data_IF_363759097313
#
_entry.id   IF_363759097313
#
_cell.length_a   1.000
_cell.length_b   1.000
_cell.length_c   1.000
_cell.angle_alpha   90.00
_cell.angle_beta   90.00
_cell.angle_gamma   90.00
#
_symmetry.space_group_name_H-M   'P 1'
#
loop_
_entity.id
_entity.type
_entity.pdbx_description
1 polymer ?
#
# COMPACT_ATOMS: atom_id res chain seq x y z
N UNK A 1 70.37 -25.56 -61.98
CA UNK A 1 70.38 -23.81 -61.04
C UNK A 1 69.45 -23.20 -61.49
N UNK A 2 69.52 -22.71 -63.28
CA UNK A 2 68.36 -21.78 -63.80
C UNK A 2 66.88 -22.60 -63.56
N UNK A 3 66.70 -23.93 -64.14
CA UNK A 3 64.97 -24.19 -64.03
C UNK A 3 64.97 -23.80 -62.42
N UNK A 4 65.74 -24.64 -61.33
CA UNK A 4 65.44 -24.71 -60.23
C UNK A 4 64.30 -23.26 -59.99
N UNK A 5 65.03 -22.20 -60.24
CA UNK A 5 64.52 -20.76 -59.88
C UNK A 5 63.54 -20.62 -60.58
N UNK A 6 63.42 -21.07 -61.84
CA UNK A 6 62.02 -20.69 -62.56
C UNK A 6 60.95 -21.53 -61.82
N UNK A 7 61.39 -23.24 -61.55
CA UNK A 7 60.46 -23.49 -61.01
C UNK A 7 59.84 -22.68 -59.42
N UNK A 8 60.98 -22.38 -58.29
CA UNK A 8 60.58 -21.85 -57.29
C UNK A 8 59.76 -20.70 -57.42
N UNK A 9 60.44 -19.80 -58.38
CA UNK A 9 59.86 -18.44 -58.93
C UNK A 9 58.32 -18.54 -59.39
N UNK A 10 58.09 -19.24 -60.03
CA UNK A 10 56.49 -19.73 -60.58
C UNK A 10 55.72 -20.59 -59.64
N UNK A 11 56.20 -21.34 -58.54
CA UNK A 11 55.03 -22.01 -57.45
C UNK A 11 55.11 -20.76 -56.31
N UNK A 12 56.19 -19.40 -56.00
CA UNK A 12 56.00 -18.49 -55.04
C UNK A 12 55.00 -17.70 -55.41
N UNK A 13 54.79 -17.36 -56.73
CA UNK A 13 54.02 -16.68 -57.59
C UNK A 13 51.95 -17.11 -57.58
N UNK A 14 52.29 -18.44 -57.55
CA UNK A 14 50.88 -19.30 -57.50
C UNK A 14 50.48 -19.13 -56.22
N UNK A 15 51.41 -19.09 -55.44
CA UNK A 15 51.19 -19.11 -53.38
C UNK A 15 51.23 -17.55 -53.61
N UNK A 16 51.56 -16.86 -53.96
CA UNK A 16 51.41 -15.48 -53.46
C UNK A 16 49.81 -15.01 -54.29
N UNK A 17 49.17 -15.60 -55.64
CA UNK A 17 48.25 -15.31 -56.02
C UNK A 17 46.97 -15.77 -55.48
N UNK A 18 47.60 -16.73 -54.63
CA UNK A 18 46.36 -17.71 -54.18
C UNK A 18 45.67 -16.96 -52.83
N UNK A 19 47.32 -16.54 -52.18
CA UNK A 19 46.79 -15.70 -50.64
C UNK A 19 46.25 -14.31 -50.95
N UNK A 20 46.54 -13.83 -52.34
CA UNK A 20 45.55 -12.43 -52.47
C UNK A 20 44.32 -12.92 -52.76
N UNK A 21 43.71 -13.71 -53.49
CA UNK A 21 42.59 -14.36 -53.84
C UNK A 21 42.03 -14.27 -52.56
N UNK A 22 42.75 -14.94 -51.72
CA UNK A 22 41.79 -15.49 -50.01
C UNK A 22 41.57 -14.12 -49.56
N UNK A 23 43.15 -13.01 -49.02
CA UNK A 23 42.87 -12.46 -48.74
C UNK A 23 41.70 -10.79 -48.77
N UNK A 24 41.58 -10.87 -50.32
CA UNK A 24 40.57 -10.13 -51.04
C UNK A 24 39.14 -10.73 -50.88
N UNK A 25 39.06 -11.73 -50.99
CA UNK A 25 37.92 -12.42 -51.02
C UNK A 25 37.19 -12.20 -49.27
N UNK A 26 38.03 -12.47 -47.92
CA UNK A 26 37.97 -12.33 -46.75
C UNK A 26 37.55 -10.65 -46.81
N UNK A 27 39.03 -9.62 -47.02
CA UNK A 27 38.02 -8.91 -47.07
C UNK A 27 36.82 -7.94 -47.72
N UNK A 28 36.49 -8.34 -48.23
CA UNK A 28 34.77 -7.94 -49.04
C UNK A 28 34.02 -8.89 -47.47
N UNK A 29 33.87 -10.01 -47.17
CA UNK A 29 33.49 -10.91 -46.50
C UNK A 29 33.36 -10.17 -44.91
N UNK A 30 34.44 -9.70 -44.40
CA UNK A 30 34.35 -8.70 -43.34
C UNK A 30 33.68 -7.70 -44.01
N UNK A 31 34.08 -6.45 -44.53
CA UNK A 31 33.07 -5.15 -45.26
C UNK A 31 31.57 -5.56 -45.02
N UNK A 32 30.91 -7.08 -45.43
CA UNK A 32 29.47 -7.35 -45.23
C UNK A 32 29.12 -7.46 -44.00
N UNK A 33 29.91 -8.20 -43.03
CA UNK A 33 29.55 -8.45 -41.38
C UNK A 33 29.66 -7.19 -41.28
N UNK A 34 30.41 -6.70 -41.56
CA UNK A 34 30.31 -4.60 -40.81
C UNK A 34 29.19 -3.89 -41.09
N UNK A 35 28.70 -3.53 -41.98
CA UNK A 35 27.87 -3.42 -42.30
C UNK A 35 26.02 -3.95 -41.83
N UNK A 36 26.45 -5.51 -41.92
CA UNK A 36 25.42 -6.31 -40.73
C UNK A 36 25.50 -5.88 -39.42
N UNK A 37 26.09 -5.56 -38.51
CA UNK A 37 26.27 -5.05 -37.47
C UNK A 37 25.83 -3.84 -37.14
N UNK A 38 26.21 -2.67 -38.04
CA UNK A 38 25.79 -1.55 -37.80
C UNK A 38 24.65 -1.45 -38.37
N UNK A 39 23.66 -2.46 -39.14
CA UNK A 39 22.46 -2.32 -38.96
C UNK A 39 21.66 -3.10 -38.10
N UNK A 40 22.16 -3.95 -37.24
CA UNK A 40 21.67 -4.99 -36.21
C UNK A 40 21.85 -4.08 -35.42
N UNK A 41 22.62 -3.56 -34.96
CA UNK A 41 22.90 -1.66 -34.19
C UNK A 41 21.75 -0.91 -33.65
N UNK A 42 21.33 -0.77 -35.02
CA UNK A 42 20.25 0.69 -34.96
C UNK A 42 19.12 -0.07 -34.96
N UNK A 43 19.13 -1.11 -35.13
CA UNK A 43 18.01 -1.75 -34.95
C UNK A 43 17.46 -2.00 -33.91
N UNK A 44 18.68 -2.67 -32.96
CA UNK A 44 18.96 -2.96 -31.61
C UNK A 44 18.40 -1.59 -30.42
N UNK A 45 19.15 -0.11 -31.32
CA UNK A 45 18.67 0.70 -30.48
C UNK A 45 17.90 1.78 -30.31
N UNK A 46 17.06 0.82 -31.74
CA UNK A 46 15.21 1.74 -32.00
C UNK A 46 14.80 0.93 -31.45
N UNK A 47 14.81 -0.68 -30.56
CA UNK A 47 14.11 -1.90 -29.66
C UNK A 47 14.07 -1.23 -28.52
N UNK A 48 15.46 -0.99 -28.31
CA UNK A 48 15.06 -0.01 -26.73
C UNK A 48 14.86 1.21 -26.69
N UNK A 49 14.79 1.85 -27.42
CA UNK A 49 14.25 3.35 -27.31
C UNK A 49 12.69 3.16 -27.33
N UNK A 50 12.14 2.30 -27.99
CA UNK A 50 11.13 2.10 -27.82
C UNK A 50 10.03 1.24 -27.26
N UNK A 51 10.93 0.14 -26.46
CA UNK A 51 10.49 -0.39 -24.98
C UNK A 51 10.40 0.64 -24.01
N UNK A 52 11.70 1.49 -23.99
CA UNK A 52 11.77 2.45 -22.74
C UNK A 52 10.73 3.43 -23.04
N UNK A 53 10.46 3.81 -24.03
CA UNK A 53 8.78 4.82 -24.56
C UNK A 53 7.84 4.44 -23.60
N UNK A 54 7.82 2.95 -24.07
CA UNK A 54 6.20 2.00 -23.95
C UNK A 54 6.18 2.31 -22.19
N UNK A 55 7.48 1.42 -21.74
CA UNK A 55 7.40 1.13 -20.37
C UNK A 55 7.06 2.65 -19.62
N UNK A 56 8.10 3.78 -19.86
CA UNK A 56 7.06 4.76 -19.63
C UNK A 56 6.02 5.21 -19.89
N UNK A 57 5.47 4.86 -20.58
CA UNK A 57 3.95 5.51 -20.82
C UNK A 57 3.46 4.59 -19.80
N UNK A 58 3.71 3.08 -19.58
CA UNK A 58 3.07 2.28 -18.84
C UNK A 58 2.77 3.08 -17.64
N UNK A 59 4.36 2.87 -16.71
CA UNK A 59 4.50 3.92 -15.45
C UNK A 59 3.93 4.81 -14.87
N UNK A 60 3.31 5.53 -16.29
CA UNK A 60 2.80 6.72 -16.11
C UNK A 60 0.87 6.47 -15.60
N UNK A 61 0.89 5.73 -16.89
CA UNK A 61 -0.72 5.29 -16.85
C UNK A 61 -0.49 4.34 -15.02
N UNK A 62 -0.05 3.84 -15.10
CA UNK A 62 -0.10 2.96 -12.97
C UNK A 62 0.16 3.89 -12.18
N UNK A 63 0.62 4.95 -12.46
CA UNK A 63 1.21 5.97 -11.17
C UNK A 63 -0.19 6.83 -11.37
N UNK A 64 -0.85 6.96 -12.25
CA UNK A 64 -2.13 7.83 -12.52
C UNK A 64 -3.34 7.41 -11.90
N UNK A 65 -3.34 5.95 -11.69
CA UNK A 65 -4.47 5.50 -11.55
C UNK A 65 -4.38 5.23 -10.30
N UNK A 66 -2.92 4.43 -9.68
CA UNK A 66 -2.98 4.23 -8.19
C UNK A 66 -3.12 6.11 -7.50
N UNK A 67 -2.56 6.88 -7.96
CA UNK A 67 -2.71 8.36 -7.51
C UNK A 67 -4.70 8.29 -7.34
N UNK A 68 -5.39 7.93 -8.29
CA UNK A 68 -6.97 7.93 -8.61
C UNK A 68 -7.58 7.32 -7.22
N UNK A 69 -6.89 5.68 -6.95
CA UNK A 69 -7.52 4.69 -6.33
C UNK A 69 -7.21 4.94 -4.79
N UNK A 70 -6.23 6.05 -4.88
CA UNK A 70 -5.42 6.59 -3.17
C UNK A 70 -6.52 8.01 -2.89
N UNK A 71 -6.66 8.74 -3.80
CA UNK A 71 -7.51 9.77 -3.71
C UNK A 71 -9.38 9.17 -3.54
N UNK A 72 -9.82 7.81 -4.19
CA UNK A 72 -10.91 7.61 -3.43
C UNK A 72 -11.23 6.61 -2.61
N UNK A 73 -9.92 5.66 -2.01
CA UNK A 73 -10.20 5.46 -0.68
C UNK A 73 -10.16 6.29 0.71
N UNK A 74 -9.36 7.58 0.38
CA UNK A 74 -9.04 8.85 1.36
C UNK A 74 -10.39 9.24 1.22
N UNK A 75 -11.41 9.61 0.62
CA UNK A 75 -12.63 9.77 0.30
C UNK A 75 -13.85 9.36 1.22
N UNK A 76 -13.64 7.73 0.99
CA UNK A 76 -14.44 6.66 1.66
C UNK A 76 -13.77 6.69 3.31
N UNK A 77 -12.88 6.82 3.28
CA UNK A 77 -12.08 6.92 4.77
C UNK A 77 -12.81 8.52 5.67
N UNK A 78 -12.95 9.35 5.01
CA UNK A 78 -13.30 10.20 5.37
C UNK A 78 -15.07 10.27 5.61
N UNK A 79 -15.67 9.72 4.73
CA UNK A 79 -17.32 9.25 5.02
C UNK A 79 -17.43 8.61 5.76
N UNK A 80 -16.34 7.18 5.66
CA UNK A 80 -16.60 6.34 6.97
C UNK A 80 -16.81 7.07 8.33
N UNK A 81 -15.62 7.81 8.77
CA UNK A 81 -15.02 8.37 10.11
C UNK A 81 -16.27 9.27 10.25
N UNK A 82 -17.29 10.22 9.29
CA UNK A 82 -18.27 10.65 9.64
C UNK A 82 -19.84 10.41 10.02
N UNK A 83 -19.52 9.27 9.15
CA UNK A 83 -20.50 8.04 9.46
C UNK A 83 -20.60 7.66 10.82
N UNK A 84 -19.65 7.57 11.32
CA UNK A 84 -18.97 6.76 12.47
C UNK A 84 -19.41 7.63 13.83
N UNK A 85 -18.81 9.14 13.20
CA UNK A 85 -19.05 10.33 14.50
C UNK A 85 -20.66 10.38 14.50
N UNK A 86 -21.43 10.49 13.62
CA UNK A 86 -22.59 10.26 13.77
C UNK A 86 -23.41 9.77 14.73
N UNK A 87 -23.06 7.97 14.22
CA UNK A 87 -23.70 7.21 15.16
C UNK A 87 -23.04 6.82 16.50
N UNK A 88 -21.63 7.50 16.59
CA UNK A 88 -21.65 7.76 18.44
C UNK A 88 -22.17 8.51 19.04
N UNK A 89 -22.90 10.16 18.40
CA UNK A 89 -23.60 10.94 18.83
C UNK A 89 -24.73 10.21 18.89
N UNK A 90 -25.58 9.46 18.26
CA UNK A 90 -26.69 8.57 17.95
C UNK A 90 -26.99 7.88 19.50
N UNK A 91 -26.19 6.84 19.20
CA UNK A 91 -25.79 6.18 20.92
C UNK A 91 -25.74 7.12 22.14
N UNK A 92 -24.43 8.19 22.00
CA UNK A 92 -24.61 9.31 23.38
C UNK A 92 -26.21 9.38 23.85
N UNK A 93 -26.92 10.14 22.87
CA UNK A 93 -28.71 10.58 23.05
C UNK A 93 -29.15 9.01 23.50
N UNK A 94 -28.95 7.75 22.30
CA UNK A 94 -29.91 7.11 23.14
C UNK A 94 -29.43 6.44 24.65
N UNK A 95 -28.12 6.38 25.15
CA UNK A 95 -28.40 5.73 26.42
C UNK A 95 -28.59 7.07 27.32
N UNK A 96 -28.45 8.13 27.18
CA UNK A 96 -28.82 8.77 27.85
C UNK A 96 -30.45 9.23 28.36
N UNK A 97 -31.19 8.81 27.16
CA UNK A 97 -32.48 8.66 27.08
C UNK A 97 -32.87 7.54 27.92
N UNK A 98 -32.30 6.37 27.46
CA UNK A 98 -32.51 4.86 28.49
C UNK A 98 -32.14 5.08 29.61
N UNK A 99 -31.06 5.53 30.18
CA UNK A 99 -30.91 6.20 31.55
C UNK A 99 -31.89 6.85 32.34
N UNK A 100 -32.45 7.74 31.44
CA UNK A 100 -33.25 8.78 31.71
C UNK A 100 -34.57 8.45 32.39
N UNK A 101 -35.45 7.43 31.21
CA UNK A 101 -36.49 6.87 31.45
C UNK A 101 -36.31 5.97 32.67
N UNK A 102 -35.24 4.56 32.68
CA UNK A 102 -34.66 4.31 34.04
C UNK A 102 -35.42 5.18 35.14
N UNK A 103 -34.91 6.13 35.64
CA UNK A 103 -34.42 6.80 36.60
C UNK A 103 -35.84 7.29 36.76
N UNK A 104 -36.57 8.09 35.72
CA UNK A 104 -37.90 8.45 35.86
C UNK A 104 -39.18 7.40 36.62
N UNK A 105 -38.65 5.67 35.84
CA UNK A 105 -39.06 4.95 36.29
C UNK A 105 -39.32 4.45 37.73
N UNK A 106 -38.04 4.44 38.84
CA UNK A 106 -37.52 4.18 39.64
C UNK A 106 -38.05 5.64 40.68
N UNK A 107 -38.50 6.76 40.05
CA UNK A 107 -39.06 7.88 40.77
C UNK A 107 -40.31 7.72 40.97
N UNK A 108 -40.81 7.09 39.98
CA UNK A 108 -42.32 6.58 40.04
C UNK A 108 -42.89 5.77 41.00
N UNK A 109 -42.10 4.79 40.88
CA UNK A 109 -42.18 3.67 42.02
C UNK A 109 -41.77 4.12 43.61
N UNK A 110 -41.56 5.10 43.54
CA UNK A 110 -41.33 5.73 44.82
C UNK A 110 -39.86 4.94 45.80
N UNK A 111 -38.99 4.50 45.06
CA UNK A 111 -37.59 4.27 44.96
C UNK A 111 -36.53 5.14 45.25
N UNK A 112 -36.93 6.25 44.47
CA UNK A 112 -36.10 7.67 44.52
C UNK A 112 -36.83 8.51 44.97
N UNK A 113 -36.35 9.99 45.30
CA UNK A 113 -37.08 10.96 45.59
C UNK A 113 -36.47 11.70 43.99
N UNK A 114 -37.08 13.20 43.88
CA UNK A 114 -36.84 13.97 42.71
C UNK A 114 -35.44 14.44 42.54
N UNK A 115 -34.87 14.41 43.80
CA UNK A 115 -33.27 15.39 43.99
C UNK A 115 -32.51 14.21 43.72
N UNK A 116 -32.58 13.16 44.44
CA UNK A 116 -31.64 11.67 44.00
C UNK A 116 -31.68 11.65 42.47
N UNK A 117 -33.06 11.70 41.34
CA UNK A 117 -33.13 11.15 40.10
C UNK A 117 -32.60 12.38 39.70
N UNK A 118 -32.78 13.94 39.62
CA UNK A 118 -32.11 15.00 39.50
C UNK A 118 -30.77 14.97 39.38
N UNK A 119 -29.60 14.20 40.32
CA UNK A 119 -28.31 14.57 40.68
C UNK A 119 -27.91 13.18 39.94
N UNK A 120 -28.32 11.97 39.42
CA UNK A 120 -28.59 10.82 38.99
C UNK A 120 -28.37 11.35 37.04
N UNK A 121 -29.32 12.09 36.95
CA UNK A 121 -29.06 12.38 35.50
C UNK A 121 -28.38 13.56 34.92
N UNK A 122 -28.03 14.22 36.52
CA UNK A 122 -27.01 15.37 35.84
C UNK A 122 -25.84 14.72 35.98
N UNK A 123 -25.45 13.74 36.73
CA UNK A 123 -24.05 13.08 36.49
C UNK A 123 -23.75 11.97 35.18
N UNK A 124 -24.76 11.67 34.63
CA UNK A 124 -24.79 11.18 33.67
C UNK A 124 -24.47 11.46 32.72
N UNK A 125 -25.19 13.07 32.35
CA UNK A 125 -24.83 13.60 31.36
C UNK A 125 -23.21 14.56 31.21
N UNK A 126 -23.08 14.55 32.78
CA UNK A 126 -21.50 14.88 33.11
C UNK A 126 -20.62 13.75 31.96
N UNK A 127 -20.69 12.52 32.78
CA UNK A 127 -20.23 11.68 32.33
C UNK A 127 -20.25 11.27 30.20
N UNK A 128 -21.31 11.33 30.22
CA UNK A 128 -21.74 11.09 28.91
C UNK A 128 -20.93 11.96 27.56
N UNK A 129 -20.62 13.35 28.22
CA UNK A 129 -20.43 14.56 27.36
C UNK A 129 -18.73 14.97 27.71
N UNK A 130 -18.25 14.17 29.11
CA UNK A 130 -16.34 13.97 29.08
C UNK A 130 -16.12 12.86 27.91
N UNK A 131 -16.89 11.90 27.79
CA UNK A 131 -17.03 10.26 26.73
C UNK A 131 -16.39 11.42 25.23
N UNK A 132 -15.10 10.76 25.04
CA UNK A 132 -14.92 11.32 23.73
C UNK A 132 -13.92 9.92 22.88
N UNK A 133 -14.21 9.91 21.10
CA UNK A 133 -13.85 9.50 20.40
C UNK A 133 -12.25 9.28 20.82
N UNK A 134 -12.00 8.19 21.90
CA UNK A 134 -10.55 7.96 22.06
C UNK A 134 -10.42 6.61 20.97
N UNK A 135 -8.63 7.21 20.32
CA UNK A 135 -8.52 5.75 19.34
C UNK A 135 -7.76 4.99 20.44
N UNK A 136 -8.13 3.98 20.36
CA UNK A 136 -7.67 2.48 21.11
C UNK A 136 -7.15 1.68 20.33
N UNK A 137 -5.89 1.55 20.85
CA UNK A 137 -4.57 0.50 20.11
C UNK A 137 -4.99 -0.85 20.36
N UNK A 138 -4.12 -1.71 19.73
CA UNK A 138 -4.22 -3.12 19.46
C UNK A 138 -4.37 -4.06 20.74
N UNK A 139 -2.94 -3.50 21.59
CA UNK A 139 -2.99 -4.18 23.22
C UNK A 139 -3.96 -3.93 23.51
N UNK A 140 -4.71 -2.39 24.00
CA UNK A 140 -5.59 -1.80 24.68
C UNK A 140 -7.31 -2.85 24.49
N UNK A 141 -7.39 -2.84 22.94
CA UNK A 141 -8.33 -4.39 22.11
C UNK A 141 -8.65 -5.21 23.05
N UNK A 142 -6.92 -5.98 22.66
CA UNK A 142 -7.15 -7.44 23.28
C UNK A 142 -6.99 -7.33 24.77
N UNK A 143 -6.95 -6.36 25.38
CA UNK A 143 -7.16 -6.19 26.97
C UNK A 143 -8.42 -6.47 26.69
N UNK A 144 -9.83 -5.43 26.49
CA UNK A 144 -10.88 -5.27 26.83
C UNK A 144 -11.63 -6.24 26.28
N UNK A 145 -11.49 -7.11 24.97
CA UNK A 145 -11.93 -8.93 25.03
C UNK A 145 -11.86 -9.57 25.76
N UNK A 146 -10.59 -9.25 26.45
CA UNK A 146 -10.34 -10.82 27.36
C UNK A 146 -10.88 -10.32 28.58
N UNK A 147 -11.57 -9.25 29.11
CA UNK A 147 -12.09 -8.44 30.03
C UNK A 147 -13.59 -8.80 30.18
N UNK A 148 -13.79 -8.25 29.28
CA UNK A 148 -15.50 -8.67 28.74
C UNK A 148 -15.83 -10.20 28.81
N UNK A 149 -14.97 -11.08 28.53
CA UNK A 149 -14.93 -12.23 28.26
C UNK A 149 -15.02 -12.84 29.71
N UNK A 150 -14.94 -12.04 31.05
CA UNK A 150 -15.16 -12.48 32.03
C UNK A 150 -16.00 -12.54 32.98
N UNK A 151 -16.77 -12.96 34.10
CA UNK A 151 -17.83 -13.28 34.60
C UNK A 151 -17.65 -11.27 35.29
N UNK A 152 -18.55 -10.91 35.87
CA UNK A 152 -18.61 -10.12 36.53
C UNK A 152 -17.62 -9.77 38.05
N UNK A 153 -18.04 -10.80 38.54
CA UNK A 153 -17.47 -11.25 39.37
C UNK A 153 -15.69 -11.41 39.57
N UNK A 154 -15.21 -11.63 38.81
CA UNK A 154 -13.63 -11.81 38.58
C UNK A 154 -12.81 -10.31 38.10
N UNK A 155 -13.65 -9.66 37.99
CA UNK A 155 -13.04 -8.30 37.27
C UNK A 155 -12.37 -7.60 38.28
N UNK A 156 -11.16 -7.88 38.25
CA UNK A 156 -10.19 -7.05 39.26
C UNK A 156 -10.76 -5.37 39.45
N UNK A 157 -10.01 -4.73 40.39
CA UNK A 157 -10.44 -3.29 40.32
C UNK A 157 -9.54 -2.55 39.50
N UNK A 158 -8.11 -3.34 39.25
CA UNK A 158 -7.69 -2.77 38.44
C UNK A 158 -7.65 -2.65 36.89
N UNK A 159 -8.35 -3.68 36.65
CA UNK A 159 -8.90 -4.20 35.43
C UNK A 159 -9.89 -2.55 35.21
N UNK A 160 -11.11 -3.14 36.10
CA UNK A 160 -11.95 -1.99 35.86
C UNK A 160 -11.60 -0.09 35.68
N UNK A 161 -10.82 -0.34 36.62
CA UNK A 161 -9.74 1.06 36.14
C UNK A 161 -8.89 1.68 34.99
N UNK A 162 -8.51 0.43 34.90
CA UNK A 162 -7.92 0.69 33.43
C UNK A 162 -9.18 0.72 32.26
N UNK A 163 -10.21 0.00 31.84
CA UNK A 163 -11.15 0.30 31.10
C UNK A 163 -11.61 1.64 30.95
N UNK A 164 -11.80 2.17 32.39
CA UNK A 164 -12.08 3.59 32.59
C UNK A 164 -11.24 4.56 32.14
N UNK A 165 -9.86 4.37 32.03
CA UNK A 165 -8.79 4.85 31.47
C UNK A 165 -8.76 4.63 30.24
N UNK A 166 -9.29 3.69 29.31
CA UNK A 166 -9.23 3.69 27.78
C UNK A 166 -10.50 4.54 27.36
N UNK A 167 -11.26 4.15 28.15
CA UNK A 167 -12.71 5.17 27.77
C UNK A 167 -12.78 6.56 27.94
N UNK A 168 -11.54 7.22 28.60
CA UNK A 168 -11.85 8.62 28.65
C UNK A 168 -11.12 9.32 27.10
#
# INVERSE_FOLDING_TARGET
MEELLYYVVGFSLTVIGMIASVAYWLGRKFALIDKKFDSLRVEFDGKLESANAELAAELRNAKAELGGRLDALRREVQELRRDFVRAFEGLKAAVSSSHALTLDFLTLKGLLDEREAGFAKAEIERLISMTRLNPITREELEFLKRVVAKDVNEIALEEAEKIVEIGK
#
